data_IF_453435808417
#
_entry.id   IF_453435808417
#
_cell.length_a   1.000
_cell.length_b   1.000
_cell.length_c   1.000
_cell.angle_alpha   90.00
_cell.angle_beta   90.00
_cell.angle_gamma   90.00
#
_symmetry.space_group_name_H-M   'P 1'
#
loop_
_entity.id
_entity.type
_entity.pdbx_description
1 polymer ?
#
# COMPACT_ATOMS: atom_id res chain seq x y z
N UNK A 1 26.29 -13.36 12.42
CA UNK A 1 24.91 -14.01 11.98
C UNK A 1 25.87 -14.58 11.32
N UNK A 2 24.72 -16.03 11.60
CA UNK A 2 25.64 -17.64 10.41
C UNK A 2 24.33 -17.51 9.53
N UNK A 3 24.48 -17.39 8.23
CA UNK A 3 23.74 -17.26 7.20
C UNK A 3 23.14 -19.22 6.94
N UNK A 4 22.61 -18.82 6.15
CA UNK A 4 22.35 -20.35 5.24
C UNK A 4 23.13 -20.48 4.37
N UNK A 5 23.29 -21.90 3.79
CA UNK A 5 24.23 -22.01 2.15
C UNK A 5 23.44 -21.19 1.21
N UNK A 6 22.24 -21.26 0.89
CA UNK A 6 21.35 -20.35 -0.09
C UNK A 6 21.48 -18.62 0.28
N UNK A 7 21.58 -18.58 1.08
CA UNK A 7 21.89 -17.05 1.65
C UNK A 7 22.90 -16.48 1.03
N UNK A 8 24.25 -17.45 1.77
CA UNK A 8 25.88 -17.02 1.55
C UNK A 8 25.71 -17.24 -0.65
N UNK A 9 25.21 -18.26 -0.73
CA UNK A 9 25.07 -18.18 -2.29
C UNK A 9 24.99 -16.96 -3.00
N UNK A 10 23.24 -16.42 -2.35
CA UNK A 10 23.31 -15.14 -2.70
C UNK A 10 23.64 -14.06 -2.64
N UNK A 11 24.57 -13.92 -1.29
CA UNK A 11 25.41 -12.43 -1.36
C UNK A 11 26.32 -13.10 -2.16
N UNK A 12 27.16 -14.22 -2.34
CA UNK A 12 27.92 -14.18 -3.49
C UNK A 12 27.85 -13.78 -5.17
N UNK A 13 26.47 -14.13 -5.01
CA UNK A 13 25.94 -13.90 -6.55
C UNK A 13 25.56 -12.36 -6.73
N UNK A 14 25.18 -11.42 -5.66
CA UNK A 14 24.96 -10.08 -5.57
C UNK A 14 26.05 -9.53 -5.89
N UNK A 15 27.21 -9.86 -4.97
CA UNK A 15 28.66 -9.40 -5.11
C UNK A 15 29.32 -9.61 -6.48
N UNK A 16 29.61 -10.76 -7.36
CA UNK A 16 29.91 -11.00 -7.93
C UNK A 16 29.27 -9.94 -9.50
N UNK A 17 27.71 -9.71 -9.23
CA UNK A 17 26.65 -8.54 -10.08
C UNK A 17 27.50 -7.27 -9.97
N UNK A 18 27.55 -6.76 -8.98
CA UNK A 18 28.20 -5.64 -8.33
C UNK A 18 30.05 -5.28 -8.79
N UNK A 19 29.99 -6.20 -8.68
CA UNK A 19 32.25 -6.01 -9.08
C UNK A 19 32.10 -6.39 -10.83
N UNK A 20 31.48 -7.01 -11.32
CA UNK A 20 31.51 -8.00 -12.65
C UNK A 20 30.51 -7.62 -13.79
N UNK A 21 29.24 -7.49 -13.34
CA UNK A 21 28.42 -7.20 -14.49
C UNK A 21 28.26 -5.96 -14.85
N UNK A 22 27.84 -5.97 -16.51
CA UNK A 22 27.68 -4.56 -16.89
C UNK A 22 25.87 -4.56 -16.90
N UNK A 23 25.06 -5.09 -16.04
CA UNK A 23 23.57 -5.59 -16.01
C UNK A 23 23.15 -4.46 -15.01
N UNK A 24 22.39 -3.65 -15.40
CA UNK A 24 22.32 -2.47 -14.18
C UNK A 24 21.10 -3.45 -13.06
N UNK A 25 20.41 -4.41 -13.57
CA UNK A 25 19.06 -4.93 -12.41
C UNK A 25 19.87 -6.09 -12.28
N UNK A 26 19.64 -6.16 -10.55
CA UNK A 26 19.58 -7.84 -9.91
C UNK A 26 18.40 -8.06 -9.32
N UNK A 27 17.68 -8.97 -9.11
CA UNK A 27 16.19 -10.06 -9.24
C UNK A 27 16.74 -10.67 -7.95
N UNK A 28 16.81 -10.13 -6.36
CA UNK A 28 17.01 -11.13 -5.50
C UNK A 28 15.63 -11.21 -5.34
N UNK A 29 14.70 -12.47 -5.30
CA UNK A 29 13.57 -12.88 -4.68
C UNK A 29 13.82 -13.75 -3.69
N UNK A 30 12.92 -13.70 -3.20
CA UNK A 30 12.53 -14.78 -2.34
C UNK A 30 10.85 -14.68 -1.86
N UNK A 31 10.97 -16.15 -1.01
CA UNK A 31 9.45 -16.04 -0.44
C UNK A 31 9.59 -15.25 1.00
N UNK A 32 8.31 -14.97 1.61
CA UNK A 32 8.20 -14.54 3.36
C UNK A 32 9.07 -15.61 4.41
N UNK A 33 9.68 -14.93 5.13
CA UNK A 33 10.50 -15.87 5.94
C UNK A 33 12.06 -16.10 5.40
N UNK A 34 12.56 -15.72 4.50
CA UNK A 34 13.79 -15.79 3.73
C UNK A 34 15.20 -15.18 3.80
N UNK A 35 14.43 -13.91 4.67
CA UNK A 35 15.43 -13.35 5.10
C UNK A 35 16.09 -11.89 4.02
N UNK A 36 15.03 -11.77 3.11
CA UNK A 36 16.00 -11.21 2.01
C UNK A 36 16.05 -9.73 2.29
N UNK A 37 15.78 -8.76 3.16
CA UNK A 37 15.88 -7.34 3.56
C UNK A 37 17.22 -7.52 4.24
N UNK A 38 17.17 -8.59 5.44
CA UNK A 38 18.28 -8.50 6.18
C UNK A 38 19.56 -8.48 5.66
N UNK A 39 19.86 -9.67 4.38
CA UNK A 39 20.28 -10.05 3.22
C UNK A 39 21.00 -8.62 2.98
N UNK A 40 20.17 -7.52 2.17
CA UNK A 40 20.38 -6.46 1.65
C UNK A 40 21.21 -5.43 2.04
N UNK A 41 20.46 -5.27 3.59
CA UNK A 41 21.29 -4.69 4.32
C UNK A 41 22.82 -4.49 4.62
N UNK A 42 23.11 -6.38 4.54
CA UNK A 42 24.25 -6.89 5.10
C UNK A 42 24.97 -6.11 3.73
N UNK A 43 24.83 -6.57 2.60
CA UNK A 43 25.31 -6.28 1.10
C UNK A 43 25.37 -5.00 0.89
N UNK A 44 24.85 -4.08 1.60
CA UNK A 44 24.54 -2.90 1.34
C UNK A 44 25.97 -2.00 2.66
N UNK A 45 26.24 -2.48 3.23
CA UNK A 45 27.15 -2.70 4.47
C UNK A 45 28.64 -2.48 3.69
N UNK A 46 28.61 -3.74 2.52
CA UNK A 46 30.06 -3.40 1.80
C UNK A 46 30.59 -2.82 0.77
N UNK A 47 29.24 -2.31 0.36
CA UNK A 47 29.59 -1.71 -0.69
C UNK A 47 30.26 -0.16 -0.70
N UNK A 48 31.12 0.39 -1.33
CA UNK A 48 32.00 1.43 -1.50
C UNK A 48 31.08 2.67 -2.29
N UNK A 49 30.76 3.78 -1.38
CA UNK A 49 29.70 5.01 -2.33
C UNK A 49 28.50 4.83 -1.40
N UNK A 50 27.57 5.46 -1.89
CA UNK A 50 26.49 5.70 -1.59
C UNK A 50 25.49 4.71 -1.75
N UNK A 51 24.67 3.96 -0.78
CA UNK A 51 23.61 3.04 -1.10
C UNK A 51 22.46 3.74 -0.41
N UNK A 52 21.32 4.09 -1.57
CA UNK A 52 19.96 4.13 -0.98
C UNK A 52 19.33 3.21 -1.11
N UNK A 53 18.17 3.21 -0.08
CA UNK A 53 17.16 2.26 0.19
C UNK A 53 15.72 2.75 -0.21
N UNK A 54 15.02 2.52 -1.11
CA UNK A 54 13.89 2.56 -1.37
C UNK A 54 12.64 1.47 -1.27
N UNK A 55 11.63 2.38 -1.08
CA UNK A 55 9.80 1.17 -1.23
C UNK A 55 9.13 1.84 -1.46
N UNK A 56 8.10 0.58 -2.02
CA UNK A 56 6.85 1.72 -3.11
C UNK A 56 5.85 2.32 -2.10
N UNK A 57 5.67 1.86 -1.14
CA UNK A 57 4.96 2.44 0.26
C UNK A 57 5.68 3.38 1.39
N UNK A 58 5.48 4.72 2.02
CA UNK A 58 5.79 5.15 2.95
C UNK A 58 5.68 3.86 4.09
N UNK A 59 4.50 3.04 4.19
CA UNK A 59 4.60 2.58 5.32
C UNK A 59 5.63 1.28 4.95
N UNK A 60 6.34 0.42 4.14
CA UNK A 60 7.33 -0.21 3.96
C UNK A 60 8.42 0.43 4.08
N UNK A 61 8.49 1.71 3.44
CA UNK A 61 9.52 2.36 3.59
C UNK A 61 10.66 2.64 5.48
N UNK A 62 9.28 3.05 6.15
CA UNK A 62 8.85 3.13 7.60
C UNK A 62 9.78 1.85 8.41
N UNK A 63 9.42 0.30 7.95
CA UNK A 63 9.46 -0.94 7.95
C UNK A 63 11.30 -1.07 8.04
N UNK A 64 11.48 -0.74 7.14
CA UNK A 64 13.09 -0.51 6.32
C UNK A 64 14.08 0.45 7.30
N UNK A 65 13.45 1.48 7.41
CA UNK A 65 13.85 1.97 8.88
C UNK A 65 14.00 1.64 9.77
N UNK A 66 13.00 1.24 10.63
CA UNK A 66 13.59 0.06 12.16
C UNK A 66 14.43 -1.11 11.75
N UNK A 67 14.22 -1.42 10.59
CA UNK A 67 15.27 -2.73 10.52
C UNK A 67 17.15 -1.98 10.19
N UNK A 68 17.09 -0.67 10.63
CA UNK A 68 18.37 -0.02 10.42
C UNK A 68 18.67 0.86 8.91
N UNK A 69 18.39 0.20 7.62
CA UNK A 69 18.07 0.74 6.39
C UNK A 69 17.54 2.45 6.51
N UNK A 70 17.97 3.31 6.04
CA UNK A 70 17.92 4.32 5.55
C UNK A 70 17.08 4.72 4.64
N UNK A 71 15.86 4.16 4.76
CA UNK A 71 14.56 4.27 3.15
C UNK A 71 13.83 5.32 3.24
N UNK A 72 13.93 5.92 1.88
CA UNK A 72 12.47 6.64 1.71
C UNK A 72 11.56 5.61 0.67
N UNK A 73 10.03 6.26 0.29
CA UNK A 73 9.58 6.01 -0.79
C UNK A 73 10.22 6.19 -2.33
N UNK A 74 10.53 5.19 -3.30
CA UNK A 74 10.68 5.65 -4.74
C UNK A 74 10.08 7.27 -4.97
N UNK A 75 8.75 7.06 -4.95
CA UNK A 75 8.59 8.36 -5.56
C UNK A 75 9.30 9.76 -4.68
N UNK A 76 9.52 10.40 -3.46
CA UNK A 76 10.27 10.91 -2.80
C UNK A 76 11.86 10.93 -3.38
N UNK A 77 12.39 9.29 -3.82
CA UNK A 77 13.69 9.65 -4.57
C UNK A 77 13.95 9.96 -6.08
N UNK A 78 12.79 9.43 -6.77
CA UNK A 78 13.10 10.32 -7.76
C UNK A 78 12.15 10.86 -8.89
N UNK A 79 11.01 11.60 -7.53
CA UNK A 79 10.41 12.46 -8.37
C UNK A 79 10.22 13.55 -7.30
N UNK A 80 10.14 14.74 -7.96
CA UNK A 80 9.39 16.09 -7.20
C UNK A 80 8.12 16.61 -7.29
N UNK A 81 7.40 17.17 -7.02
CA UNK A 81 5.96 17.72 -6.55
C UNK A 81 6.06 18.64 -7.93
N UNK A 82 5.37 18.51 -8.76
CA UNK A 82 5.41 19.68 -9.50
C UNK A 82 3.99 20.70 -9.35
N UNK A 83 3.74 21.86 -8.80
CA UNK A 83 2.59 22.41 -8.70
C UNK A 83 1.52 22.61 -10.10
N UNK A 84 0.60 21.97 -9.93
CA UNK A 84 -0.91 21.83 -10.92
C UNK A 84 -0.47 23.41 -11.31
N UNK A 85 -0.66 23.42 -13.20
CA UNK A 85 -0.55 24.45 -13.37
C UNK A 85 -2.28 24.73 -13.67
N UNK A 86 -2.94 25.60 -12.75
CA UNK A 86 -4.84 25.97 -12.95
C UNK A 86 -4.33 26.94 -13.80
N UNK A 87 -3.70 27.25 -14.44
CA UNK A 87 -4.00 28.17 -15.92
C UNK A 87 -4.97 27.80 -16.87
N UNK A 88 -5.07 27.10 -17.29
CA UNK A 88 -6.25 26.37 -18.42
C UNK A 88 -7.52 26.22 -17.66
N UNK A 89 -7.25 26.23 -16.66
CA UNK A 89 -8.46 25.71 -15.56
C UNK A 89 -9.09 27.02 -15.53
N UNK A 90 -8.80 28.05 -14.97
CA UNK A 90 -8.80 29.54 -14.99
C UNK A 90 -9.36 29.74 -15.80
N UNK A 91 -8.79 29.58 -17.29
CA UNK A 91 -9.22 30.12 -18.78
C UNK A 91 -10.14 29.51 -19.00
N UNK A 92 -10.47 28.19 -19.09
CA UNK A 92 -12.39 27.57 -18.79
C UNK A 92 -13.17 28.02 -18.16
N UNK A 93 -12.88 28.02 -16.58
CA UNK A 93 -13.51 28.45 -15.81
C UNK A 93 -14.16 29.85 -16.33
N UNK A 94 -13.33 31.35 -16.45
CA UNK A 94 -13.86 32.51 -17.18
C UNK A 94 -14.32 32.63 -18.29
N UNK A 95 -14.18 30.95 -19.39
CA UNK A 95 -14.74 31.52 -20.68
C UNK A 95 -16.40 30.89 -20.11
N UNK A 96 -16.26 29.86 -19.49
CA UNK A 96 -17.51 29.34 -18.53
C UNK A 96 -18.61 30.16 -18.81
N UNK A 97 -17.96 31.00 -17.11
CA UNK A 97 -19.10 32.21 -16.76
C UNK A 97 -19.61 33.37 -17.99
N UNK A 98 -18.68 33.32 -19.08
CA UNK A 98 -19.43 34.08 -20.22
C UNK A 98 -20.44 33.41 -20.61
N UNK A 99 -20.10 32.32 -21.02
CA UNK A 99 -21.25 31.42 -21.83
C UNK A 99 -22.83 31.46 -20.77
N UNK A 100 -22.45 31.48 -19.46
CA UNK A 100 -23.60 31.19 -18.46
C UNK A 100 -24.17 32.65 -18.44
N UNK A 101 -23.70 34.28 -18.45
CA UNK A 101 -24.19 35.08 -18.61
C UNK A 101 -25.31 35.73 -20.01
N UNK A 102 -25.54 34.47 -20.79
CA UNK A 102 -26.08 34.53 -21.62
C UNK A 102 -27.95 34.85 -21.32
N UNK A 103 -28.76 35.45 -21.35
CA UNK A 103 -30.17 35.40 -20.93
C UNK A 103 -31.09 34.58 -21.22
N UNK A 104 -31.49 34.24 -22.61
CA UNK A 104 -31.80 33.29 -23.24
C UNK A 104 -31.19 32.49 -24.18
N UNK A 105 -30.10 31.28 -23.85
CA UNK A 105 -29.26 30.57 -24.57
C UNK A 105 -29.90 29.79 -25.39
N UNK A 106 -30.08 29.39 -26.70
CA UNK A 106 -30.56 28.45 -27.37
C UNK A 106 -30.04 27.21 -27.19
N UNK A 107 -30.83 26.19 -28.07
CA UNK A 107 -30.59 24.67 -27.53
C UNK A 107 -29.48 24.13 -28.16
N UNK A 108 -28.56 24.80 -28.69
CA UNK A 108 -27.21 24.69 -29.04
C UNK A 108 -26.02 25.42 -28.59
N UNK A 109 -26.60 26.28 -27.74
CA UNK A 109 -25.73 27.51 -26.77
C UNK A 109 -25.65 26.33 -25.47
N UNK A 110 -26.82 25.87 -24.77
CA UNK A 110 -26.96 24.56 -24.16
C UNK A 110 -26.20 23.65 -24.38
N UNK A 111 -26.24 23.24 -24.97
CA UNK A 111 -25.77 21.99 -25.78
C UNK A 111 -23.98 22.24 -25.53
N UNK A 112 -23.70 23.72 -26.08
CA UNK A 112 -22.13 23.57 -25.74
C UNK A 112 -21.89 23.86 -24.00
N UNK A 113 -22.69 24.55 -23.35
CA UNK A 113 -22.24 25.03 -21.49
C UNK A 113 -22.27 23.38 -21.57
N UNK A 114 -23.03 22.66 -21.85
CA UNK A 114 -22.94 21.11 -21.27
C UNK A 114 -21.37 20.36 -21.38
N UNK A 115 -21.52 20.47 -23.10
CA UNK A 115 -20.46 19.49 -23.54
C UNK A 115 -18.80 20.29 -23.18
N UNK A 116 -18.84 22.07 -22.91
CA UNK A 116 -17.95 22.64 -22.23
C UNK A 116 -17.77 22.27 -20.23
N UNK A 117 -18.83 22.40 -19.43
CA UNK A 117 -18.56 21.97 -18.36
C UNK A 117 -17.65 20.24 -17.88
N UNK A 118 -18.28 19.41 -18.90
CA UNK A 118 -17.58 18.23 -18.94
C UNK A 118 -16.01 18.21 -19.51
N UNK A 119 -15.89 18.97 -20.32
CA UNK A 119 -14.42 19.07 -20.41
C UNK A 119 -13.24 20.21 -19.68
N UNK A 120 -14.16 20.84 -18.68
CA UNK A 120 -13.75 21.91 -17.59
C UNK A 120 -13.66 20.78 -16.56
N UNK A 121 -15.02 19.96 -15.86
CA UNK A 121 -14.36 18.62 -15.35
C UNK A 121 -13.11 17.70 -15.39
N UNK A 122 -13.21 17.44 -16.34
CA UNK A 122 -11.81 16.68 -17.09
C UNK A 122 -10.99 17.49 -16.83
N UNK A 123 -10.76 19.03 -17.28
CA UNK A 123 -9.19 19.52 -17.05
C UNK A 123 -8.80 20.08 -15.78
N UNK A 124 -9.81 19.93 -14.75
CA UNK A 124 -9.92 20.15 -13.36
C UNK A 124 -9.45 18.60 -12.61
N UNK A 125 -9.90 17.41 -12.97
CA UNK A 125 -9.44 16.20 -12.71
C UNK A 125 -7.94 16.03 -13.13
N UNK A 126 -7.65 16.38 -14.60
CA UNK A 126 -6.01 16.79 -14.63
C UNK A 126 -5.35 17.11 -13.87
N UNK A 127 -5.82 18.33 -14.42
CA UNK A 127 -4.77 19.56 -12.67
C UNK A 127 -4.83 19.12 -11.77
N UNK A 128 -5.74 18.62 -11.21
CA UNK A 128 -5.89 18.16 -9.70
C UNK A 128 -4.85 16.57 -9.61
N UNK A 129 -4.41 15.81 -10.16
CA UNK A 129 -3.28 14.67 -9.93
C UNK A 129 -1.89 15.25 -9.91
N UNK A 130 -1.09 14.81 -8.26
CA UNK A 130 -0.28 15.65 -8.79
C UNK A 130 0.67 15.17 -9.77
N UNK A 131 1.13 16.10 -10.22
CA UNK A 131 2.35 16.15 -11.22
C UNK A 131 3.32 15.79 -10.48
N UNK A 132 3.74 14.92 -11.49
CA UNK A 132 5.45 14.54 -10.53
C UNK A 132 6.74 14.81 -11.71
N UNK A 133 7.01 15.43 -11.92
CA UNK A 133 8.45 15.71 -12.65
C UNK A 133 9.53 14.53 -12.02
N UNK A 134 10.04 13.79 -13.02
CA UNK A 134 11.53 13.23 -13.16
C UNK A 134 12.67 14.33 -12.48
N UNK A 135 12.98 14.11 -10.85
CA UNK A 135 14.20 14.61 -10.38
C UNK A 135 15.41 13.91 -11.08
N UNK A 136 15.81 15.03 -11.72
CA UNK A 136 17.44 14.76 -12.82
C UNK A 136 18.43 14.69 -11.58
N UNK A 137 18.28 15.54 -10.83
CA UNK A 137 19.31 15.92 -10.03
C UNK A 137 18.85 15.60 -8.65
N UNK A 138 18.15 14.49 -8.45
CA UNK A 138 18.63 13.33 -7.11
C UNK A 138 19.37 12.56 -7.48
N UNK A 139 19.40 12.09 -5.89
CA UNK A 139 20.83 11.59 -4.99
C UNK A 139 21.27 10.19 -6.28
N UNK A 140 20.18 9.59 -6.60
CA UNK A 140 19.86 8.17 -7.12
C UNK A 140 21.44 8.53 -8.80
N UNK A 141 20.95 9.42 -9.01
CA UNK A 141 22.29 9.31 -9.73
C UNK A 141 23.93 9.40 -9.67
N UNK A 142 24.00 9.87 -8.69
CA UNK A 142 25.30 9.29 -7.97
C UNK A 142 25.89 7.73 -6.96
N UNK A 143 24.43 7.53 -6.78
CA UNK A 143 24.46 6.31 -5.85
C UNK A 143 25.43 4.88 -6.71
N UNK A 144 25.65 4.20 -5.63
CA UNK A 144 26.62 3.37 -5.84
C UNK A 144 25.77 2.16 -6.28
N UNK A 145 24.60 2.31 -5.64
CA UNK A 145 23.72 0.78 -5.27
C UNK A 145 22.61 1.62 -4.72
N UNK A 146 21.45 1.09 -5.52
CA UNK A 146 20.03 1.55 -4.89
C UNK A 146 19.33 -0.03 -5.00
N UNK A 147 18.51 -0.17 -3.27
CA UNK A 147 17.89 -0.92 -3.12
C UNK A 147 16.64 -0.88 -2.89
N UNK A 148 15.47 -1.57 -3.88
CA UNK A 148 14.41 -1.36 -3.74
C UNK A 148 14.13 -2.85 -3.32
N UNK A 149 12.50 -2.96 -2.06
CA UNK A 149 12.02 -3.31 -1.11
C UNK A 149 10.70 -3.27 -2.06
N UNK A 150 10.11 -4.50 -1.55
CA UNK A 150 8.50 -4.48 -2.23
C UNK A 150 8.02 -4.41 -3.67
N UNK A 151 9.23 -4.63 -4.41
CA UNK A 151 9.25 -4.24 -6.04
C UNK A 151 8.30 -4.53 -6.72
N UNK A 152 7.16 -5.69 -6.15
CA UNK A 152 6.24 -5.89 -6.76
C UNK A 152 4.80 -5.22 -7.22
N UNK A 153 4.94 -4.44 -6.40
CA UNK A 153 4.22 -2.97 -6.69
C UNK A 153 4.49 -2.24 -7.56
N UNK A 154 5.78 -1.96 -8.02
CA UNK A 154 6.36 -1.10 -9.32
C UNK A 154 5.89 -1.01 -10.42
N UNK A 155 5.17 0.03 -10.67
CA UNK A 155 4.79 -0.18 -11.97
C UNK A 155 6.02 0.11 -13.19
N UNK A 156 5.24 0.07 -15.07
CA UNK A 156 6.29 0.05 -15.80
C UNK A 156 6.95 1.30 -16.26
N UNK A 157 6.43 2.59 -16.10
CA UNK A 157 6.79 3.71 -15.76
C UNK A 157 7.77 4.38 -14.95
N UNK A 158 7.45 4.21 -13.77
CA UNK A 158 7.97 4.11 -12.25
C UNK A 158 9.63 3.12 -12.65
N UNK A 159 9.45 1.89 -12.87
CA UNK A 159 10.69 1.19 -13.13
C UNK A 159 11.65 1.71 -13.93
N UNK A 160 11.04 2.08 -15.24
CA UNK A 160 11.80 2.73 -16.49
C UNK A 160 12.46 4.34 -15.57
N UNK A 161 11.73 5.05 -14.82
CA UNK A 161 12.06 6.33 -14.51
C UNK A 161 13.23 6.04 -13.92
N UNK A 162 13.16 5.09 -12.88
CA UNK A 162 14.15 4.56 -11.84
C UNK A 162 15.50 4.18 -12.54
N UNK A 163 15.54 3.51 -13.34
CA UNK A 163 16.35 2.35 -14.38
C UNK A 163 17.12 3.93 -15.08
N UNK A 164 16.28 4.97 -15.43
CA UNK A 164 17.08 6.05 -16.60
C UNK A 164 18.20 6.85 -15.84
N UNK A 165 18.43 6.40 -14.46
CA UNK A 165 19.23 7.50 -13.55
C UNK A 165 20.95 6.67 -13.95
N UNK A 166 20.86 5.30 -14.07
CA UNK A 166 22.05 4.61 -15.11
C UNK A 166 22.56 4.13 -13.48
N UNK A 167 22.40 4.15 -12.31
CA UNK A 167 22.98 3.73 -11.24
C UNK A 167 22.71 1.55 -11.27
N UNK A 168 23.27 0.96 -10.54
CA UNK A 168 23.03 -0.44 -9.98
C UNK A 168 21.97 -0.16 -9.10
N UNK A 169 20.83 -1.34 -9.33
CA UNK A 169 19.62 -1.57 -8.88
C UNK A 169 19.40 -3.11 -8.44
N UNK A 170 19.59 -3.49 -6.69
CA UNK A 170 18.96 -4.44 -6.32
C UNK A 170 17.35 -4.63 -6.37
N UNK A 171 16.98 -5.27 -6.49
CA UNK A 171 15.79 -5.32 -6.64
C UNK A 171 15.05 -6.58 -5.36
N UNK A 172 14.54 -6.17 -4.21
CA UNK A 172 13.56 -7.35 -4.00
C UNK A 172 12.63 -7.61 -3.76
N UNK A 173 12.10 -8.57 -3.89
CA UNK A 173 10.74 -8.97 -4.24
C UNK A 173 10.43 -10.53 -4.05
N UNK A 174 8.94 -10.77 -3.81
CA UNK A 174 8.13 -12.09 -3.69
C UNK A 174 7.30 -12.38 -4.39
N UNK A 175 7.86 -13.05 -5.66
CA UNK A 175 7.02 -13.37 -6.79
C UNK A 175 5.24 -14.01 -6.59
N UNK A 176 5.67 -14.92 -4.90
CA UNK A 176 3.88 -15.34 -4.97
C UNK A 176 3.35 -14.24 -4.35
N UNK A 177 3.50 -12.90 -4.38
CA UNK A 177 2.84 -11.85 -3.63
C UNK A 177 1.73 -11.03 -4.91
N UNK A 178 0.96 -10.29 -4.30
CA UNK A 178 -0.22 -10.03 -5.32
C UNK A 178 0.28 -8.63 -5.88
N UNK A 179 0.18 -8.99 -7.87
CA UNK A 179 0.62 -7.70 -8.99
C UNK A 179 -0.18 -6.67 -8.56
N UNK A 180 0.69 -5.14 -8.85
CA UNK A 180 -0.14 -3.90 -8.89
C UNK A 180 -1.40 -4.14 -9.09
N UNK A 181 -2.74 -3.16 -8.75
CA UNK A 181 -3.58 -2.65 -9.57
C UNK A 181 -3.49 -2.56 -11.04
N UNK A 182 -3.84 -3.30 -12.45
CA UNK A 182 -4.00 -2.90 -13.60
C UNK A 182 -2.67 -3.22 -14.68
N UNK A 183 -2.18 -4.18 -13.91
CA UNK A 183 -0.67 -5.12 -14.51
C UNK A 183 0.33 -5.85 -13.85
N UNK A 184 1.40 -6.55 -14.49
CA UNK A 184 2.55 -6.75 -13.93
C UNK A 184 3.19 -5.73 -13.32
N UNK A 185 3.86 -6.53 -12.03
CA UNK A 185 4.98 -5.39 -11.50
C UNK A 185 6.47 -5.63 -12.65
N UNK A 186 6.92 -4.29 -12.48
CA UNK A 186 8.01 -4.07 -13.90
C UNK A 186 9.01 -4.97 -13.59
N UNK A 187 9.43 -5.40 -12.26
CA UNK A 187 10.59 -6.22 -12.03
C UNK A 187 10.01 -7.45 -11.83
N UNK A 188 8.90 -7.80 -11.31
CA UNK A 188 8.13 -8.78 -11.13
C UNK A 188 7.93 -9.83 -12.13
N UNK A 189 7.84 -9.17 -13.30
CA UNK A 189 7.79 -9.88 -15.13
C UNK A 189 8.86 -10.74 -15.70
N UNK A 190 9.65 -10.30 -14.71
CA UNK A 190 10.88 -11.07 -15.27
C UNK A 190 11.53 -12.01 -14.03
N UNK A 191 11.90 -13.08 -14.60
CA UNK A 191 12.71 -14.38 -14.22
C UNK A 191 13.60 -13.68 -12.99
N UNK A 192 13.86 -14.19 -11.54
CA UNK A 192 14.83 -13.95 -10.42
C UNK A 192 16.26 -14.19 -10.96
N UNK A 193 17.56 -13.10 -10.58
CA UNK A 193 18.68 -13.64 -11.25
C UNK A 193 19.28 -14.35 -10.00
N UNK A 194 18.41 -14.66 -8.79
CA UNK A 194 18.72 -15.31 -7.69
C UNK A 194 17.03 -15.31 -6.91
N UNK A 195 16.66 -16.84 -6.37
CA UNK A 195 15.67 -17.29 -5.61
C UNK A 195 15.98 -17.53 -4.43
N UNK A 196 15.41 -17.02 -3.29
CA UNK A 196 15.74 -17.44 -2.32
C UNK A 196 13.86 -18.44 -1.62
N UNK A 197 13.62 -20.04 -1.81
CA UNK A 197 13.35 -20.62 -1.32
C UNK A 197 13.21 -21.39 -0.50
N UNK A 198 14.26 -21.11 0.53
CA UNK A 198 14.60 -21.69 1.90
C UNK A 198 14.32 -21.25 2.72
N UNK A 199 12.97 -21.68 3.83
CA UNK A 199 12.58 -20.70 5.07
C UNK A 199 13.62 -21.08 6.14
N UNK A 200 13.78 -19.38 6.74
CA UNK A 200 15.02 -20.05 7.64
C UNK A 200 14.76 -21.42 8.90
N UNK A 201 15.74 -21.34 9.27
CA UNK A 201 15.23 -22.37 10.13
C UNK A 201 14.88 -22.40 11.48
N UNK A 202 14.87 -21.09 12.13
CA UNK A 202 14.43 -20.27 12.61
C UNK A 202 12.95 -20.53 12.46
N UNK A 203 12.16 -20.20 11.30
CA UNK A 203 10.71 -19.90 10.58
C UNK A 203 10.21 -21.46 10.23
N UNK A 204 10.80 -22.88 10.58
CA UNK A 204 10.45 -24.33 10.08
C UNK A 204 9.27 -24.66 11.40
N UNK A 205 8.25 -25.07 11.16
CA UNK A 205 7.32 -25.06 11.95
C UNK A 205 5.89 -23.87 12.13
N UNK A 206 6.77 -22.67 11.36
CA UNK A 206 5.48 -21.74 11.50
C UNK A 206 4.47 -21.96 10.53
N UNK A 207 3.14 -21.46 11.72
CA UNK A 207 1.89 -22.40 11.02
C UNK A 207 1.45 -21.28 9.98
N UNK A 208 1.61 -19.77 9.79
CA UNK A 208 2.13 -18.93 9.18
C UNK A 208 1.99 -18.92 7.65
N UNK A 209 3.44 -19.42 7.91
CA UNK A 209 4.50 -19.89 6.77
C UNK A 209 4.14 -21.39 6.06
N UNK A 210 3.07 -22.42 7.06
CA UNK A 210 3.20 -23.74 6.83
C UNK A 210 1.60 -23.22 5.73
N UNK A 211 0.97 -22.20 6.24
CA UNK A 211 -0.52 -21.83 5.72
C UNK A 211 -0.39 -21.48 4.33
N UNK A 212 0.37 -20.65 4.13
CA UNK A 212 0.98 -19.89 2.95
C UNK A 212 1.79 -20.45 2.01
N UNK A 213 2.41 -21.32 2.39
CA UNK A 213 3.95 -22.53 1.72
C UNK A 213 2.63 -23.71 0.67
N UNK A 214 1.38 -23.83 1.33
CA UNK A 214 0.15 -24.46 0.93
C UNK A 214 -0.59 -24.22 -0.44
N UNK A 215 -0.59 -22.59 0.27
CA UNK A 215 -1.33 -21.30 -0.90
C UNK A 215 -0.83 -21.12 -1.64
N UNK A 216 0.53 -21.04 -1.85
CA UNK A 216 1.45 -20.48 -2.79
C UNK A 216 1.52 -22.08 -3.84
N UNK A 217 1.80 -23.00 -3.25
CA UNK A 217 1.62 -24.18 -4.36
C UNK A 217 0.30 -24.69 -4.57
N UNK A 218 -0.99 -24.16 -4.58
CA UNK A 218 -2.19 -24.28 -4.77
C UNK A 218 -2.57 -25.15 -4.34
N UNK A 219 -2.38 -25.49 -2.96
CA UNK A 219 -3.14 -26.60 -2.38
C UNK A 219 -4.33 -25.76 -1.56
N UNK A 220 -5.66 -26.59 -1.44
CA UNK A 220 -6.59 -25.66 -0.50
C UNK A 220 -6.02 -26.00 0.42
N UNK A 221 -6.69 -25.40 1.24
CA UNK A 221 -6.38 -25.14 2.62
C UNK A 221 -7.32 -26.05 3.25
N UNK A 222 -7.26 -26.90 4.24
CA UNK A 222 -8.37 -27.52 5.22
C UNK A 222 -9.02 -26.77 6.04
N UNK A 223 -9.82 -27.24 6.33
CA UNK A 223 -10.74 -26.60 8.23
C UNK A 223 -9.98 -27.07 8.94
N UNK A 224 -9.40 -26.55 9.92
CA UNK A 224 -8.89 -27.35 11.42
C UNK A 224 -7.59 -26.12 12.10
N UNK A 225 -7.18 -26.66 12.88
CA UNK A 225 -6.00 -25.55 13.31
C UNK A 225 -4.91 -26.38 13.19
N UNK A 226 -4.17 -24.95 13.20
CA UNK A 226 -2.23 -25.10 12.42
C UNK A 226 -1.57 -24.21 13.38
N UNK A 227 -1.51 -24.88 14.47
CA UNK A 227 -0.69 -24.17 15.79
C UNK A 227 -1.36 -23.23 16.20
N UNK A 228 -0.65 -21.83 15.81
CA UNK A 228 -1.32 -20.50 16.79
C UNK A 228 -2.27 -20.18 15.49
N UNK A 229 -2.25 -20.70 14.70
CA UNK A 229 -3.24 -20.29 13.15
C UNK A 229 -4.82 -21.27 13.24
N UNK A 230 -5.35 -21.17 12.10
CA UNK A 230 -6.15 -21.49 11.63
C UNK A 230 -6.97 -21.47 10.33
N UNK A 231 -7.73 -22.19 9.92
CA UNK A 231 -9.13 -22.59 8.83
C UNK A 231 -10.37 -22.42 9.20
N UNK A 232 -11.19 -21.84 9.50
CA UNK A 232 -12.81 -21.79 9.36
C UNK A 232 -13.83 -21.64 8.63
N UNK A 233 -14.86 -22.18 8.85
CA UNK A 233 -15.47 -22.17 7.85
C UNK A 233 -16.92 -21.03 8.30
N UNK A 234 -17.29 -19.72 7.13
CA UNK A 234 -18.35 -18.84 7.73
C UNK A 234 -19.54 -19.33 8.18
N UNK A 235 -20.59 -20.07 7.80
CA UNK A 235 -21.31 -20.50 7.74
C UNK A 235 -21.48 -21.76 8.62
N UNK A 236 -20.55 -22.23 8.87
CA UNK A 236 -20.34 -23.21 10.21
C UNK A 236 -19.75 -22.92 11.57
N UNK A 237 -19.21 -21.72 11.76
CA UNK A 237 -18.81 -21.26 12.45
C UNK A 237 -19.76 -20.54 13.17
N UNK A 238 -20.42 -20.50 14.42
CA UNK A 238 -20.99 -19.75 15.49
C UNK A 238 -21.25 -18.19 15.13
N UNK A 239 -22.20 -17.53 15.71
CA UNK A 239 -21.55 -16.21 15.38
C UNK A 239 -21.13 -15.67 16.47
N UNK A 240 -21.12 -16.41 17.79
CA UNK A 240 -20.66 -15.95 18.92
C UNK A 240 -18.74 -16.01 18.91
N UNK A 241 -18.14 -16.54 18.53
CA UNK A 241 -17.07 -17.59 18.10
C UNK A 241 -16.14 -16.63 16.41
N UNK A 242 -17.44 -16.19 15.88
CA UNK A 242 -17.10 -15.36 14.69
C UNK A 242 -16.93 -14.22 15.06
N UNK A 243 -17.42 -13.61 16.00
CA UNK A 243 -17.51 -12.03 16.85
C UNK A 243 -16.32 -12.16 17.72
N UNK A 244 -16.12 -12.93 18.50
CA UNK A 244 -14.81 -13.20 18.90
C UNK A 244 -13.38 -13.24 18.62
N UNK A 245 -13.56 -14.09 17.33
CA UNK A 245 -12.21 -13.63 16.02
C UNK A 245 -12.05 -12.53 15.56
N UNK A 246 -13.23 -11.81 14.99
CA UNK A 246 -12.62 -10.73 14.44
C UNK A 246 -13.14 -9.73 15.63
N UNK A 247 -13.42 -9.46 16.87
CA UNK A 247 -12.90 -8.50 18.05
C UNK A 247 -11.00 -8.79 18.28
N UNK A 248 -11.26 -9.65 18.38
CA UNK A 248 -9.37 -10.00 18.93
C UNK A 248 -8.46 -10.11 18.16
N UNK A 249 -8.58 -9.51 16.28
CA UNK A 249 -8.22 -8.98 15.40
C UNK A 249 -7.39 -7.86 15.72
N UNK A 250 -5.88 -7.59 15.24
CA UNK A 250 -5.01 -6.67 14.86
C UNK A 250 -5.73 -6.09 13.79
N UNK A 251 -5.90 -6.68 12.74
CA UNK A 251 -6.71 -6.48 11.33
C UNK A 251 -6.86 -7.32 10.77
N UNK A 252 -8.39 -7.20 9.84
CA UNK A 252 -8.99 -8.00 9.24
C UNK A 252 -8.81 -7.19 7.77
N UNK A 253 -8.67 -8.16 7.08
CA UNK A 253 -8.12 -8.22 5.20
C UNK A 253 -9.18 -8.86 4.22
N UNK A 254 -9.93 -7.95 3.41
CA UNK A 254 -11.08 -7.94 2.67
C UNK A 254 -10.37 -8.30 1.01
N UNK A 255 -11.13 -8.86 -0.06
CA UNK A 255 -10.70 -9.06 -1.56
C UNK A 255 -11.44 -7.31 -2.12
N UNK A 256 -12.86 -7.64 -1.66
CA UNK A 256 -13.60 -6.54 -2.17
C UNK A 256 -13.68 -4.68 -1.32
N UNK A 257 -13.42 -3.84 -2.37
CA UNK A 257 -14.35 -2.63 -1.63
C UNK A 257 -15.71 -2.27 -0.92
N UNK A 258 -16.34 -3.09 -1.32
CA UNK A 258 -17.78 -3.18 -1.02
C UNK A 258 -17.91 -4.00 0.08
N UNK A 259 -17.42 -5.13 0.40
CA UNK A 259 -17.05 -5.89 1.87
C UNK A 259 -16.03 -5.01 2.30
N UNK A 260 -14.94 -4.61 2.48
CA UNK A 260 -14.51 -3.34 3.31
C UNK A 260 -15.58 -2.33 4.09
N UNK A 261 -16.76 -1.98 3.26
CA UNK A 261 -17.13 -0.17 3.51
C UNK A 261 -18.18 -1.28 4.51
N UNK A 262 -18.78 -2.68 3.78
CA UNK A 262 -20.17 -2.63 4.84
C UNK A 262 -19.35 -3.64 5.96
N UNK A 263 -18.02 -4.29 5.75
CA UNK A 263 -17.12 -4.89 7.28
C UNK A 263 -16.82 -3.60 8.21
N UNK A 264 -16.16 -2.42 7.60
CA UNK A 264 -15.72 -0.92 8.58
C UNK A 264 -17.31 -0.80 9.42
N UNK A 265 -18.51 -0.64 8.47
CA UNK A 265 -19.66 -0.32 9.33
C UNK A 265 -19.93 -1.85 10.55
N UNK A 266 -19.64 -2.63 10.31
CA UNK A 266 -20.37 -3.34 11.14
C UNK A 266 -19.73 -3.75 12.31
N UNK A 267 -17.89 -3.56 12.17
CA UNK A 267 -17.08 -3.61 13.14
C UNK A 267 -16.75 -2.54 13.93
N UNK A 268 -17.40 -1.20 13.45
CA UNK A 268 -17.21 -0.12 14.04
C UNK A 268 -18.34 -0.24 15.03
N UNK A 269 -19.65 -1.04 14.85
CA UNK A 269 -20.89 -1.10 15.85
C UNK A 269 -20.42 -2.27 16.95
N UNK A 270 -19.65 -3.24 16.45
CA UNK A 270 -19.59 -4.14 17.34
C UNK A 270 -18.54 -3.75 18.62
N UNK A 271 -17.49 -2.58 18.10
CA UNK A 271 -16.82 -1.33 19.10
C UNK A 271 -17.24 -0.59 19.74
N UNK A 272 -19.15 -0.70 19.40
CA UNK A 272 -19.83 0.40 20.45
C UNK A 272 -19.74 1.76 19.51
N UNK A 273 -19.30 1.71 18.41
CA UNK A 273 -19.68 2.97 17.61
C UNK A 273 -20.50 3.30 16.99
N UNK A 274 -21.13 4.31 16.94
CA UNK A 274 -22.65 4.42 16.32
C UNK A 274 -22.86 5.96 15.70
N UNK A 275 -21.71 6.72 15.71
CA UNK A 275 -21.81 7.90 15.18
C UNK A 275 -21.44 7.42 13.55
N UNK A 276 -21.89 8.67 12.87
CA UNK A 276 -21.54 8.51 11.32
C UNK A 276 -20.03 8.92 11.14
N UNK A 277 -20.05 9.98 11.86
CA UNK A 277 -18.58 10.30 11.89
C UNK A 277 -17.49 9.53 12.82
N UNK A 278 -16.17 9.63 12.56
CA UNK A 278 -15.18 9.41 13.85
C UNK A 278 -15.59 9.38 15.10
N UNK A 279 -14.86 8.65 16.31
CA UNK A 279 -15.07 8.48 17.61
C UNK A 279 -13.68 8.21 17.75
N UNK A 280 -13.57 8.66 19.30
CA UNK A 280 -12.10 8.44 20.42
C UNK A 280 -12.07 7.06 19.88
N UNK A 281 -10.95 6.55 19.75
CA UNK A 281 -10.62 5.34 19.45
C UNK A 281 -11.13 4.37 18.46
N UNK A 282 -11.67 5.18 17.11
CA UNK A 282 -11.95 4.69 15.82
C UNK A 282 -10.32 4.22 15.11
N UNK A 283 -10.48 3.20 13.99
CA UNK A 283 -9.32 2.90 13.31
C UNK A 283 -9.22 3.67 12.18
N UNK A 284 -8.54 4.35 11.53
CA UNK A 284 -8.13 4.54 10.42
C UNK A 284 -7.63 4.80 9.19
N UNK A 285 -7.58 4.56 8.10
CA UNK A 285 -6.28 4.58 7.20
C UNK A 285 -6.00 6.03 6.17
N UNK A 286 -5.03 6.72 6.25
CA UNK A 286 -4.55 7.50 5.33
C UNK A 286 -4.69 7.16 4.17
N UNK A 287 -5.13 7.83 3.28
CA UNK A 287 -5.63 7.30 1.61
C UNK A 287 -4.39 8.56 0.76
N UNK A 288 -3.71 9.65 1.33
CA UNK A 288 -3.14 10.48 0.90
C UNK A 288 -2.08 10.95 1.53
N UNK A 289 -0.57 11.01 0.33
CA UNK A 289 0.50 11.53 1.13
C UNK A 289 0.41 13.11 1.68
N UNK A 290 0.91 13.14 2.91
CA UNK A 290 0.70 14.78 2.97
C UNK A 290 2.32 14.40 3.83
N UNK A 291 3.06 15.70 3.10
CA UNK A 291 4.72 15.59 3.84
C UNK A 291 4.98 16.67 4.38
N UNK A 292 3.88 17.22 4.55
CA UNK A 292 4.47 18.18 5.79
C UNK A 292 3.48 18.15 7.41
N UNK A 293 2.73 17.34 7.13
CA UNK A 293 2.36 16.45 8.16
C UNK A 293 3.16 15.28 8.46
N UNK A 294 3.47 14.66 7.44
CA UNK A 294 4.13 13.11 7.43
C UNK A 294 3.04 12.01 7.16
N UNK A 295 1.87 12.14 7.32
CA UNK A 295 0.95 11.37 6.78
C UNK A 295 1.31 10.86 5.10
N UNK A 296 1.36 9.40 5.70
CA UNK A 296 1.50 8.38 4.11
C UNK A 296 0.30 7.64 3.83
N UNK A 297 0.23 7.54 2.55
CA UNK A 297 -1.09 7.24 2.25
C UNK A 297 -0.66 5.35 2.78
N UNK A 298 -1.90 4.73 3.27
CA UNK A 298 -1.78 3.34 3.27
C UNK A 298 -1.40 3.06 4.93
N UNK A 299 -0.88 4.23 5.84
CA UNK A 299 -0.38 4.50 6.96
C UNK A 299 -2.10 4.65 7.88
N UNK A 300 -2.19 3.46 9.05
CA UNK A 300 -2.86 3.62 10.27
C UNK A 300 -2.65 3.86 10.93
N UNK A 301 -4.24 5.03 11.57
CA UNK A 301 -4.03 5.76 12.65
C UNK A 301 -5.44 5.00 13.77
N UNK A 302 -5.06 5.43 15.02
CA UNK A 302 -5.99 5.32 15.60
C UNK A 302 -6.95 6.92 16.35
N UNK A 303 -7.88 7.40 15.81
CA UNK A 303 -8.24 8.42 16.51
C UNK A 303 -8.26 9.15 18.29
N UNK A 304 -7.31 9.83 18.63
CA UNK A 304 -7.53 9.65 19.88
C UNK A 304 -8.54 10.84 20.62
N UNK A 305 -8.53 11.96 19.79
CA UNK A 305 -9.73 12.95 20.04
C UNK A 305 -10.33 13.66 19.13
N UNK A 306 -11.73 13.67 18.93
CA UNK A 306 -12.51 14.61 18.08
C UNK A 306 -12.62 15.98 18.35
N UNK A 307 -12.28 17.17 17.90
CA UNK A 307 -12.79 18.71 17.56
C UNK A 307 -13.78 18.30 17.07
N UNK A 308 -13.95 19.82 16.01
CA UNK A 308 -14.70 20.37 15.70
C UNK A 308 -15.62 19.39 14.39
N UNK A 309 -16.84 19.32 14.03
CA UNK A 309 -17.54 18.63 13.03
C UNK A 309 -18.46 19.19 12.29
N UNK A 310 -18.40 19.30 11.35
CA UNK A 310 -19.19 19.94 10.32
C UNK A 310 -19.65 19.09 9.30
N UNK A 311 -20.85 19.25 8.23
CA UNK A 311 -21.00 18.39 7.13
C UNK A 311 -20.13 18.35 6.07
N UNK A 312 -19.14 18.66 5.85
CA UNK A 312 -17.66 18.83 4.79
C UNK A 312 -16.43 18.15 6.21
N UNK A 313 -16.33 18.56 7.07
CA UNK A 313 -14.78 18.78 7.79
C UNK A 313 -14.67 18.31 9.13
N UNK A 314 -14.05 17.33 9.13
CA UNK A 314 -13.92 16.65 10.72
C UNK A 314 -12.50 17.09 11.41
N UNK A 315 -12.44 17.70 12.27
CA UNK A 315 -10.91 17.79 12.85
C UNK A 315 -10.84 16.80 13.57
N UNK A 316 -9.43 16.22 13.78
CA UNK A 316 -9.17 15.08 14.92
C UNK A 316 -7.87 15.00 15.35
N UNK A 317 -7.38 14.48 16.17
CA UNK A 317 -5.84 14.49 16.47
C UNK A 317 -6.13 12.91 16.65
N UNK A 318 -5.13 11.98 15.41
CA UNK A 318 -5.21 10.86 15.28
C UNK A 318 -3.23 10.72 15.93
N UNK A 319 -3.33 9.30 15.93
CA UNK A 319 -1.71 8.57 16.65
C UNK A 319 -1.63 7.42 15.37
N UNK A 320 -0.53 7.03 15.04
CA UNK A 320 -0.09 6.10 14.29
C UNK A 320 -0.14 4.74 15.17
N UNK A 321 -0.71 3.57 14.02
CA UNK A 321 -0.95 2.24 14.84
C UNK A 321 0.56 1.50 15.05
N UNK A 322 1.55 2.30 14.72
CA UNK A 322 3.37 1.65 15.16
C UNK A 322 3.57 2.79 16.40
N UNK A 323 3.33 3.19 16.83
CA UNK A 323 3.49 4.48 18.18
C UNK A 323 3.74 5.73 17.63
N UNK A 324 4.31 6.67 18.24
CA UNK A 324 5.18 8.02 17.66
C UNK A 324 3.86 8.82 18.31
N UNK A 325 4.49 10.28 18.00
CA UNK A 325 3.62 11.59 18.62
C UNK A 325 2.05 11.73 17.83
N UNK A 326 1.45 12.36 18.45
CA UNK A 326 -0.41 12.08 17.47
C UNK A 326 -0.47 13.52 16.77
N UNK A 327 -0.93 13.51 15.38
CA UNK A 327 -0.99 14.33 14.78
C UNK A 327 -2.22 14.92 14.78
N UNK A 328 -2.48 16.46 14.70
CA UNK A 328 -3.78 16.68 14.74
C UNK A 328 -4.23 16.90 12.71
N UNK A 329 -5.11 16.89 12.85
CA UNK A 329 -5.58 16.66 11.14
C UNK A 329 -7.13 17.38 11.24
N UNK A 330 -7.28 17.76 9.61
CA UNK A 330 -8.57 17.50 9.07
C UNK A 330 -9.05 17.09 8.01
N UNK A 331 -9.78 16.15 8.16
CA UNK A 331 -10.56 15.45 7.18
C UNK A 331 -11.77 15.46 6.81
N UNK A 332 -12.25 15.14 5.67
CA UNK A 332 -13.16 15.42 5.07
C UNK A 332 -14.17 14.27 5.32
N UNK A 333 -15.06 14.96 5.72
CA UNK A 333 -15.91 14.23 6.27
C UNK A 333 -16.97 13.12 5.43
N UNK A 334 -17.07 13.47 3.67
CA UNK A 334 -17.53 12.27 3.00
C UNK A 334 -17.08 10.85 2.74
N UNK A 335 -15.84 11.00 2.80
CA UNK A 335 -14.82 9.77 2.72
C UNK A 335 -15.50 9.05 3.84
N UNK A 336 -15.64 9.40 5.51
CA UNK A 336 -15.97 8.41 5.93
C UNK A 336 -17.52 7.95 6.09
N UNK A 337 -18.06 8.29 5.21
CA UNK A 337 -19.59 8.28 4.83
C UNK A 337 -19.62 7.01 3.81
N UNK A 338 -18.31 7.13 2.83
CA UNK A 338 -17.85 6.61 2.06
C UNK A 338 -18.13 6.83 0.41
N UNK A 339 -18.18 8.56 0.45
CA UNK A 339 -18.48 9.29 -0.55
C UNK A 339 -17.69 9.81 -1.21
N UNK A 340 -17.41 10.22 -2.68
CA UNK A 340 -16.15 10.43 -3.56
C UNK A 340 -16.19 11.91 -3.38
N UNK A 341 -14.77 12.30 -2.65
CA UNK A 341 -15.19 13.93 -3.12
C UNK A 341 -14.11 14.45 -3.68
N UNK A 342 -14.40 15.32 -4.94
CA UNK A 342 -13.58 15.96 -6.37
C UNK A 342 -12.35 16.34 -5.21
N UNK A 343 -11.09 16.54 -5.83
CA UNK A 343 -9.80 17.24 -5.14
C UNK A 343 -9.72 18.48 -4.75
N UNK A 344 -10.61 19.36 -5.76
CA UNK A 344 -11.20 20.75 -5.63
C UNK A 344 -12.05 21.03 -4.84
N UNK A 345 -12.78 20.26 -4.09
CA UNK A 345 -13.71 20.53 -2.81
C UNK A 345 -12.86 20.09 -1.53
N UNK A 346 -11.49 19.84 -1.69
CA UNK A 346 -11.45 19.01 -0.28
C UNK A 346 -10.40 20.42 0.81
N UNK A 347 -10.29 21.36 -0.04
CA UNK A 347 -10.39 22.35 1.21
C UNK A 347 -8.87 22.36 1.96
N UNK A 348 -7.69 21.61 1.25
CA UNK A 348 -6.44 21.20 2.23
C UNK A 348 -7.08 20.27 2.82
N UNK A 349 -7.77 19.64 2.96
CA UNK A 349 -8.66 18.40 3.95
C UNK A 349 -7.65 17.25 3.72
N UNK A 350 -7.81 16.05 4.67
CA UNK A 350 -6.71 15.28 4.44
C UNK A 350 -8.05 13.83 4.11
N UNK A 351 -7.25 13.10 3.45
CA UNK A 351 -8.61 11.77 2.97
C UNK A 351 -8.05 10.78 4.08
N UNK A 352 -9.19 10.39 4.88
CA UNK A 352 -8.97 9.62 5.92
C UNK A 352 -10.48 8.38 5.68
N UNK A 353 -10.40 7.11 5.70
CA UNK A 353 -11.43 6.32 5.34
C UNK A 353 -11.22 5.45 6.79
N UNK A 354 -12.35 4.51 7.34
CA UNK A 354 -12.20 3.56 8.19
C UNK A 354 -11.12 1.94 7.94
N UNK A 355 -10.17 1.96 8.78
CA UNK A 355 -9.51 0.68 8.81
C UNK A 355 -9.64 -0.51 9.32
N UNK A 356 -10.99 -0.64 10.37
CA UNK A 356 -10.82 -2.22 10.74
C UNK A 356 -10.69 -2.91 9.83
N UNK A 357 -11.52 -3.31 8.47
CA UNK A 357 -11.15 -4.11 7.46
C UNK A 357 -10.32 -3.15 6.73
N UNK A 358 -9.53 -3.90 6.06
CA UNK A 358 -8.90 -3.34 4.56
C UNK A 358 -8.40 -4.17 3.44
N UNK A 359 -8.44 -3.91 2.40
CA UNK A 359 -8.07 -4.64 1.34
C UNK A 359 -6.62 -5.62 0.84
N UNK A 360 -6.36 -6.37 0.65
CA UNK A 360 -5.22 -7.00 0.91
C UNK A 360 -4.36 -5.92 -0.36
N UNK A 361 -4.46 -5.48 -1.26
CA UNK A 361 -3.77 -4.45 -1.81
C UNK A 361 -3.42 -3.01 -0.83
N UNK A 362 -4.02 -2.93 -0.01
CA UNK A 362 -4.08 -1.86 0.78
C UNK A 362 -3.18 -2.28 2.17
N UNK A 363 -3.22 -3.65 1.94
CA UNK A 363 -2.23 -4.23 3.69
C UNK A 363 -1.16 -4.63 3.24
N UNK A 364 -0.56 -4.27 1.68
CA UNK A 364 0.73 -4.49 1.25
C UNK A 364 2.18 -3.42 1.61
N UNK A 365 2.77 -4.34 2.31
CA UNK A 365 3.65 -3.55 3.18
C UNK A 365 3.42 -3.17 4.55
N UNK A 366 2.75 -4.12 4.73
CA UNK A 366 2.16 -3.85 6.46
C UNK A 366 2.26 -5.42 7.34
N UNK A 367 2.39 -5.50 8.42
CA UNK A 367 2.35 -6.96 9.20
C UNK A 367 1.59 -6.33 10.44
N UNK A 368 0.72 -7.38 10.99
CA UNK A 368 -0.02 -7.44 11.97
C UNK A 368 0.20 -8.40 12.62
N UNK A 369 0.16 -8.42 14.05
CA UNK A 369 0.73 -9.72 14.99
C UNK A 369 -0.84 -10.99 14.55
N UNK A 370 -1.94 -10.32 15.10
CA UNK A 370 -3.19 -10.99 14.40
C UNK A 370 -4.47 -10.58 13.51
N UNK A 371 -3.89 -11.71 12.07
CA UNK A 371 -4.90 -11.29 11.36
C UNK A 371 -5.98 -12.25 10.76
N UNK A 372 -7.27 -11.60 10.72
CA UNK A 372 -8.25 -12.26 10.14
C UNK A 372 -8.65 -12.03 8.68
N UNK A 373 -8.04 -13.42 7.58
CA UNK A 373 -8.55 -13.29 6.38
C UNK A 373 -9.78 -13.64 6.03
N UNK A 374 -10.80 -12.75 5.31
CA UNK A 374 -11.91 -13.13 4.84
C UNK A 374 -11.69 -13.29 3.29
N UNK A 375 -11.56 -14.65 2.72
CA UNK A 375 -11.62 -15.30 1.65
C UNK A 375 -11.99 -14.95 0.48
N UNK A 376 -12.07 -14.16 0.26
CA UNK A 376 -12.52 -13.64 -1.32
C UNK A 376 -12.10 -13.45 -2.38
N UNK A 377 -10.55 -14.69 -2.36
CA UNK A 377 -9.31 -14.74 -3.39
C UNK A 377 -9.99 -15.19 -4.51
N UNK A 378 -11.55 -15.60 -4.88
CA UNK A 378 -12.17 -16.27 -5.86
C UNK A 378 -12.09 -15.27 -6.79
N UNK A 379 -12.51 -13.79 -6.56
CA UNK A 379 -12.55 -12.31 -7.52
C UNK A 379 -11.08 -12.11 -8.14
N UNK A 380 -10.01 -12.73 -7.65
CA UNK A 380 -9.43 -12.37 -8.36
C UNK A 380 -8.40 -13.21 -9.27
N UNK A 381 -9.82 -14.41 -9.93
CA UNK A 381 -9.67 -15.45 -11.42
C UNK A 381 -7.96 -15.94 -10.90
N UNK A 382 -7.11 -15.72 -11.71
CA UNK A 382 -5.78 -16.38 -12.05
C UNK A 382 -5.05 -15.84 -11.11
N UNK A 383 -5.04 -14.94 -9.99
CA UNK A 383 -4.43 -14.38 -8.92
C UNK A 383 -4.89 -14.82 -8.18
N UNK A 384 -5.88 -15.60 -7.36
CA UNK A 384 -6.51 -15.95 -6.50
C UNK A 384 -6.03 -16.74 -5.40
N UNK A 385 -4.44 -17.53 -5.73
CA UNK A 385 -3.91 -17.83 -4.51
C UNK A 385 -2.24 -16.87 -4.42
N UNK A 386 -2.15 -15.90 -5.13
CA UNK A 386 -1.30 -14.91 -4.74
C UNK A 386 -1.94 -14.10 -4.10
N UNK A 387 -3.27 -13.53 -4.03
CA UNK A 387 -3.72 -13.30 -3.27
C UNK A 387 -4.22 -13.21 -1.87
N UNK A 388 -4.55 -14.86 -2.05
CA UNK A 388 -4.36 -15.16 -0.26
C UNK A 388 -3.35 -15.84 0.27
N UNK A 389 -2.29 -15.69 -0.42
CA UNK A 389 -1.12 -15.91 0.08
C UNK A 389 -0.30 -14.43 0.71
N UNK A 390 -0.41 -13.32 -0.26
CA UNK A 390 -0.38 -12.29 0.18
C UNK A 390 -1.06 -11.75 1.71
N UNK A 391 -2.27 -11.97 1.39
CA UNK A 391 -3.02 -11.85 2.37
C UNK A 391 -2.81 -12.07 4.19
N UNK A 392 -2.54 -13.77 3.70
CA UNK A 392 -1.74 -15.02 5.24
C UNK A 392 -0.15 -14.08 5.77
N UNK A 393 0.58 -13.32 4.82
CA UNK A 393 1.75 -13.32 4.97
C UNK A 393 1.92 -11.96 5.76
N UNK A 394 0.33 -10.95 5.68
CA UNK A 394 0.22 -10.39 7.02
C UNK A 394 0.54 -10.35 8.22
N UNK A 395 0.56 -11.49 8.58
CA UNK A 395 0.14 -11.84 10.12
C UNK A 395 2.03 -12.30 10.61
N UNK A 396 1.91 -11.81 11.65
CA UNK A 396 3.20 -11.61 12.03
C UNK A 396 3.24 -13.29 13.55
N UNK A 397 2.13 -13.17 14.10
CA UNK A 397 1.68 -14.49 15.74
C UNK A 397 0.89 -15.05 14.85
N UNK A 398 -0.03 -14.74 14.38
CA UNK A 398 -1.49 -15.81 13.90
C UNK A 398 -1.92 -15.19 12.76
N UNK A 399 -3.00 -16.18 11.89
CA UNK A 399 -4.02 -15.96 11.09
C UNK A 399 -5.15 -17.03 11.01
N UNK A 400 -6.22 -16.39 11.01
CA UNK A 400 -7.51 -17.12 10.70
C UNK A 400 -8.31 -16.60 9.45
N UNK A 401 -7.83 -17.73 8.66
CA UNK A 401 -8.58 -17.48 7.33
C UNK A 401 -10.06 -18.15 7.48
N UNK A 402 -11.03 -17.23 6.90
CA UNK A 402 -12.63 -17.79 6.99
C UNK A 402 -12.70 -17.61 5.80
N UNK A 403 -13.19 -18.94 5.27
CA UNK A 403 -13.61 -19.28 4.20
C UNK A 403 -15.10 -18.75 3.65
N UNK A 404 -15.21 -18.31 2.64
CA UNK A 404 -16.77 -17.60 2.16
C UNK A 404 -17.23 -17.93 1.11
#
# INVERSE_FOLDING_TARGET
>A
MEWSPQQEAALKAVQDWLDNSEEQVFRLFGFAGTGKTTLANHLAEGVNGTVLFGAFTGKASKVLQEKGCPATTIHQMIYRSKQPSTAKVKEMEAELGKLLLIEEPTSIQLKKIQDYRKELEIERTNAARPMFDLNRESEVRGASLVVIDECSMVDGVMGQDLLSFGCKVLVLGDPAQLPPVGGAGFFTDHKPDFLLDEIHRQAEGDPILDLATLTRNKTLLELGEYGTSRVIDLDETKPADLKKVVMDADQIIVGRNNTRHSYNKRLRKLHGRTSQFPEAGDKVVCRRNDHDTGLMNGAIFYVEDIGEVDEDFVVMTVRPDTGGDAIHVIAHAAFFLGETVPWWEMDGAQHFEYAYAVTCHTSQGSQWNNVVVFDESYCFKKDRHRWLYTAITRAAKSVTVVKT
#
